data_IF_659288977584
#
_entry.id   IF_659288977584
#
_cell.length_a   1.000
_cell.length_b   1.000
_cell.length_c   1.000
_cell.angle_alpha   90.00
_cell.angle_beta   90.00
_cell.angle_gamma   90.00
#
_symmetry.space_group_name_H-M   'P 1'
#
loop_
_entity.id
_entity.type
_entity.pdbx_description
1 polymer ?
#
# COMPACT_ATOMS: atom_id res chain seq x y z
N UNK A 1 6.52 7.27 -12.38
CA UNK A 1 4.96 7.44 -12.16
C UNK A 1 4.24 8.47 -11.81
N UNK A 2 3.09 8.39 -12.88
CA UNK A 2 2.23 9.77 -12.84
C UNK A 2 1.35 9.66 -11.42
N UNK A 3 0.40 10.58 -11.51
CA UNK A 3 -0.18 10.69 -9.91
C UNK A 3 -1.40 9.92 -10.25
N UNK A 4 -1.30 9.69 -11.47
CA UNK A 4 -2.76 8.50 -12.04
C UNK A 4 -2.50 7.12 -11.77
N UNK A 5 -1.68 6.84 -12.53
CA UNK A 5 -0.64 5.21 -12.14
C UNK A 5 -1.12 5.67 -10.46
N UNK A 6 0.28 6.37 -9.50
CA UNK A 6 -0.31 6.53 -8.55
C UNK A 6 -1.64 5.61 -7.84
N UNK A 7 -2.49 6.66 -7.76
CA UNK A 7 -3.91 6.74 -7.96
C UNK A 7 -4.56 5.04 -7.81
N UNK A 8 -4.16 4.71 -9.41
CA UNK A 8 -4.31 3.29 -9.49
C UNK A 8 -3.43 2.34 -8.78
N UNK A 9 -2.29 2.58 -8.54
CA UNK A 9 -1.57 1.60 -7.95
C UNK A 9 -2.08 1.31 -6.02
N UNK A 10 -2.46 2.24 -5.48
CA UNK A 10 -3.35 2.35 -4.07
C UNK A 10 -4.55 1.85 -4.53
N UNK A 11 -5.37 1.88 -5.44
CA UNK A 11 -6.32 1.07 -5.49
C UNK A 11 -6.28 -0.59 -5.79
N UNK A 12 -5.75 -0.19 -6.60
CA UNK A 12 -4.85 -2.10 -7.05
C UNK A 12 -4.59 -2.73 -5.55
N UNK A 13 -3.64 -2.14 -4.66
CA UNK A 13 -3.55 -2.43 -3.03
C UNK A 13 -4.53 -2.72 -2.54
N UNK A 14 -5.63 -2.51 -2.91
CA UNK A 14 -7.02 -2.44 -2.16
C UNK A 14 -7.34 -1.52 -1.28
N UNK A 15 -6.40 -0.42 -1.18
CA UNK A 15 -6.73 0.78 -0.55
C UNK A 15 -8.15 2.15 -1.11
N UNK A 16 -8.20 2.84 -0.29
CA UNK A 16 -8.59 4.12 -0.81
C UNK A 16 -7.60 4.97 -0.36
N UNK A 17 -7.55 5.95 -1.32
CA UNK A 17 -6.56 7.35 -1.05
C UNK A 17 -6.74 7.77 0.89
N UNK A 18 -7.57 7.95 1.02
CA UNK A 18 -7.90 7.72 2.66
C UNK A 18 -7.35 6.97 3.43
N UNK A 19 -7.50 5.91 3.67
CA UNK A 19 -6.70 4.94 4.23
C UNK A 19 -5.49 4.51 3.81
N UNK A 20 -4.54 4.52 2.54
CA UNK A 20 -3.80 4.78 2.09
C UNK A 20 -2.74 6.01 3.39
N UNK A 21 -3.19 7.06 3.65
CA UNK A 21 -3.19 8.35 4.23
C UNK A 21 -3.05 8.45 5.63
N UNK A 22 -4.16 7.46 6.27
CA UNK A 22 -3.91 6.59 7.45
C UNK A 22 -2.72 6.16 7.58
N UNK A 23 -2.40 5.06 7.01
CA UNK A 23 -1.19 4.27 7.21
C UNK A 23 -0.03 4.75 7.04
N UNK A 24 0.18 5.50 6.40
CA UNK A 24 1.49 6.89 6.19
C UNK A 24 1.28 7.72 7.47
N UNK A 25 0.40 7.79 7.97
CA UNK A 25 0.10 9.07 9.08
C UNK A 25 0.36 10.48 8.81
N UNK A 26 -0.52 10.78 7.76
CA UNK A 26 -0.48 11.91 6.75
C UNK A 26 -1.76 12.12 6.30
N UNK A 27 -2.15 13.73 6.59
CA UNK A 27 -3.43 14.05 5.96
C UNK A 27 -3.77 13.57 4.39
N UNK A 28 -4.62 13.18 4.49
CA UNK A 28 -5.74 12.74 3.36
C UNK A 28 -5.09 14.17 1.67
N UNK A 29 -5.07 14.54 1.87
CA UNK A 29 -4.89 15.88 1.07
C UNK A 29 -3.00 16.01 0.68
N UNK A 30 -2.33 15.95 1.83
CA UNK A 30 -1.06 15.04 1.03
C UNK A 30 -0.92 13.93 -0.12
N UNK A 31 -2.06 13.21 0.00
CA UNK A 31 -1.89 11.58 -0.91
C UNK A 31 -2.71 12.64 -2.32
N UNK A 32 -3.88 13.10 -1.55
CA UNK A 32 -4.62 13.91 -2.80
C UNK A 32 -3.55 14.46 -4.20
N UNK A 33 -2.60 15.72 -3.65
CA UNK A 33 -1.68 16.01 -4.37
C UNK A 33 -0.66 15.42 -4.71
N UNK A 34 -0.82 13.92 -4.56
CA UNK A 34 0.25 13.34 -4.90
C UNK A 34 -0.49 12.56 -6.40
N UNK A 35 -1.57 12.16 -5.73
CA UNK A 35 -2.89 11.69 -6.86
C UNK A 35 -2.75 12.17 -8.36
N UNK A 36 -2.45 14.04 -8.11
CA UNK A 36 -2.49 14.93 -9.31
C UNK A 36 -1.48 15.56 -9.77
N UNK A 37 -0.20 15.05 -8.77
CA UNK A 37 1.35 15.16 -9.90
C UNK A 37 1.27 14.84 -11.07
N UNK A 38 2.06 15.76 -11.71
CA UNK A 38 2.80 14.93 -13.16
C UNK A 38 3.69 14.55 -12.53
N UNK A 39 4.08 13.81 -12.06
CA UNK A 39 5.16 12.90 -11.36
C UNK A 39 5.33 12.87 -9.98
N UNK A 40 5.54 11.73 -9.55
CA UNK A 40 4.56 11.14 -8.01
C UNK A 40 6.43 11.29 -7.52
N UNK A 41 6.86 11.62 -5.94
CA UNK A 41 7.92 11.15 -5.35
C UNK A 41 8.29 10.13 -5.37
N UNK A 42 9.66 9.46 -5.82
CA UNK A 42 10.09 8.38 -5.13
C UNK A 42 9.85 7.69 -3.90
N UNK A 43 9.73 8.21 -2.90
CA UNK A 43 9.49 8.51 -1.89
C UNK A 43 7.90 7.88 -1.52
N UNK A 44 6.67 8.41 -2.20
CA UNK A 44 5.56 7.52 -1.85
C UNK A 44 6.20 6.38 -2.74
N UNK A 45 6.12 5.91 -3.55
CA UNK A 45 6.26 4.92 -4.44
C UNK A 45 6.96 3.77 -3.87
N UNK A 46 7.76 4.30 -3.12
CA UNK A 46 8.48 3.09 -2.17
C UNK A 46 7.92 2.68 -0.91
N UNK A 47 7.17 3.57 -0.04
CA UNK A 47 6.02 3.72 0.79
C UNK A 47 5.23 2.82 -0.03
N UNK A 48 4.39 3.01 -0.74
CA UNK A 48 3.19 2.49 -0.85
C UNK A 48 3.78 0.53 -1.36
N UNK A 49 4.95 0.22 -1.81
CA UNK A 49 5.71 -0.61 -1.93
C UNK A 49 6.37 -1.51 -1.20
N UNK A 50 6.35 -1.00 -0.08
CA UNK A 50 6.33 -1.11 1.38
C UNK A 50 5.47 -2.12 1.89
N UNK A 51 4.33 -1.52 1.98
CA UNK A 51 3.08 -1.69 2.36
C UNK A 51 2.49 -2.86 1.94
N UNK A 52 2.42 -3.08 0.44
CA UNK A 52 2.16 -4.46 0.17
C UNK A 52 2.73 -5.22 0.47
N UNK A 53 4.00 -5.34 0.14
CA UNK A 53 5.09 -6.41 0.78
C UNK A 53 5.20 -6.70 2.18
N UNK A 54 5.11 -5.79 3.24
CA UNK A 54 4.54 -6.01 4.48
C UNK A 54 3.25 -7.12 5.08
N UNK A 55 2.18 -6.35 4.01
CA UNK A 55 0.81 -7.27 4.02
C UNK A 55 0.78 -8.56 3.39
N UNK A 56 1.65 -8.61 2.38
CA UNK A 56 2.08 -10.08 1.50
C UNK A 56 3.24 -10.78 2.77
N UNK A 57 3.83 -10.45 3.26
CA UNK A 57 4.38 -10.99 4.09
C UNK A 57 3.43 -11.53 5.55
N UNK A 58 2.68 -10.70 5.65
CA UNK A 58 1.94 -11.12 6.88
C UNK A 58 0.99 -12.22 6.43
N UNK A 59 0.45 -12.36 5.25
CA UNK A 59 -0.43 -13.04 4.43
C UNK A 59 0.10 -14.41 4.95
N UNK A 60 1.11 -14.56 4.07
CA UNK A 60 2.14 -15.90 4.08
C UNK A 60 2.31 -16.17 5.21
N UNK A 61 2.89 -15.42 6.16
CA UNK A 61 3.04 -15.80 7.74
C UNK A 61 2.05 -16.43 8.50
N UNK A 62 0.41 -16.12 8.33
CA UNK A 62 -0.65 -16.45 8.24
C UNK A 62 -0.82 -18.20 7.81
N UNK A 63 -0.86 -18.22 6.43
CA UNK A 63 -0.97 -19.69 5.55
C UNK A 63 -0.50 -19.96 6.13
N UNK A 64 1.07 -20.25 6.20
CA UNK A 64 1.93 -21.59 6.67
C UNK A 64 1.57 -22.03 8.31
N UNK A 65 1.04 -20.63 9.28
CA UNK A 65 0.76 -20.80 10.72
C UNK A 65 -0.11 -22.28 10.68
N UNK A 66 -1.11 -21.60 9.65
CA UNK A 66 -2.40 -22.80 9.76
C UNK A 66 -2.20 -24.06 9.02
N UNK A 67 -0.49 -24.30 8.10
CA UNK A 67 -1.01 -25.17 7.81
C UNK A 67 0.08 -26.51 8.81
N UNK A 68 1.04 -25.38 9.13
CA UNK A 68 1.51 -26.29 10.23
C UNK A 68 0.38 -27.06 11.80
N UNK A 69 -0.49 -26.34 12.23
CA UNK A 69 -1.78 -26.48 12.77
C UNK A 69 -2.74 -27.83 12.54
N UNK A 70 -2.39 -27.81 11.28
CA UNK A 70 -2.98 -28.98 10.81
C UNK A 70 -2.31 -30.10 10.55
N UNK A 71 -1.44 -30.24 10.22
CA UNK A 71 -0.35 -31.01 10.20
C UNK A 71 0.41 -31.81 11.62
N UNK A 72 -0.10 -30.78 12.75
CA UNK A 72 0.14 -31.38 14.08
C UNK A 72 -0.45 -32.32 14.97
#
# INVERSE_FOLDING_TARGET
MTGAEFKEAIRTAGYTQAAFAREMGVHRETIGKQCQATSVDRMWVYALAGLIAGEGASAVTSIVGKLDEVNS
#
